data_IF_903024636057
#
_entry.id   IF_903024636057
#
_cell.length_a   1.000
_cell.length_b   1.000
_cell.length_c   1.000
_cell.angle_alpha   90.00
_cell.angle_beta   90.00
_cell.angle_gamma   90.00
#
_symmetry.space_group_name_H-M   'P 1'
#
loop_
_entity.id
_entity.type
_entity.pdbx_description
1 polymer ?
#
# COMPACT_ATOMS: atom_id res chain seq x y z
N UNK A 1 26.57 -3.47 -1.30
CA UNK A 1 25.12 -4.13 -1.11
C UNK A 1 24.97 -4.39 -2.26
N UNK A 2 25.23 -4.09 -3.89
CA UNK A 2 24.44 -5.02 -4.77
C UNK A 2 25.49 -6.41 -4.85
N UNK A 3 26.12 -6.53 -4.12
CA UNK A 3 27.03 -8.31 -4.75
C UNK A 3 25.83 -9.05 -3.76
N UNK A 4 25.88 -8.50 -2.57
CA UNK A 4 24.68 -9.34 -1.62
C UNK A 4 23.16 -9.24 -1.91
N UNK A 5 22.80 -8.51 -2.46
CA UNK A 5 21.66 -8.18 -3.11
C UNK A 5 21.37 -9.25 -4.32
N UNK A 6 22.32 -9.30 -4.91
CA UNK A 6 22.54 -10.51 -6.23
C UNK A 6 21.76 -11.62 -5.88
N UNK A 7 22.78 -11.80 -4.62
CA UNK A 7 23.21 -13.45 -4.01
C UNK A 7 22.06 -13.79 -3.61
N UNK A 8 20.70 -13.27 -2.45
CA UNK A 8 20.12 -12.76 -1.57
C UNK A 8 18.54 -13.01 -2.30
N UNK A 9 18.30 -11.73 -3.17
CA UNK A 9 17.34 -11.39 -4.45
C UNK A 9 16.99 -12.07 -5.63
N UNK A 10 18.49 -12.40 -6.01
CA UNK A 10 18.33 -13.20 -7.27
C UNK A 10 19.20 -12.00 -8.38
N UNK A 11 19.45 -13.30 -9.47
CA UNK A 11 20.12 -12.45 -10.39
C UNK A 11 19.49 -11.13 -11.36
N UNK A 12 18.25 -11.38 -11.55
CA UNK A 12 17.06 -10.89 -12.15
C UNK A 12 17.19 -9.43 -11.57
N UNK A 13 16.80 -9.50 -10.23
CA UNK A 13 16.31 -8.27 -8.95
C UNK A 13 18.21 -7.38 -9.56
N UNK A 14 19.44 -8.25 -9.39
CA UNK A 14 20.31 -7.32 -9.64
C UNK A 14 21.05 -6.27 -10.48
N UNK A 15 20.40 -6.98 -11.68
CA UNK A 15 20.27 -6.58 -13.31
C UNK A 15 19.51 -5.45 -13.62
N UNK A 16 18.23 -5.29 -12.84
CA UNK A 16 17.08 -4.58 -12.80
C UNK A 16 17.60 -3.45 -11.77
N UNK A 17 18.19 -3.25 -10.79
CA UNK A 17 18.81 -2.71 -9.73
C UNK A 17 19.70 -1.67 -10.45
N UNK A 18 20.99 -2.29 -10.93
CA UNK A 18 22.06 -1.81 -11.67
C UNK A 18 21.60 -0.76 -12.98
N UNK A 19 20.83 -1.52 -13.85
CA UNK A 19 20.46 -0.13 -15.04
C UNK A 19 19.46 0.30 -13.79
N UNK A 20 18.57 0.21 -13.40
CA UNK A 20 17.49 1.40 -12.65
C UNK A 20 18.32 2.62 -12.04
N UNK A 21 19.08 2.27 -11.12
CA UNK A 21 20.51 3.03 -10.91
C UNK A 21 21.14 3.91 -11.52
N UNK A 22 21.51 3.31 -12.57
CA UNK A 22 22.25 3.89 -13.82
C UNK A 22 21.42 4.85 -14.65
N UNK A 23 20.34 4.69 -15.16
CA UNK A 23 19.45 5.55 -15.62
C UNK A 23 18.92 6.67 -14.96
N UNK A 24 18.73 6.76 -13.03
CA UNK A 24 18.37 7.29 -12.52
C UNK A 24 19.88 8.26 -12.50
N UNK A 25 20.60 8.23 -12.37
CA UNK A 25 21.70 8.99 -12.19
C UNK A 25 22.20 9.83 -13.32
N UNK A 26 21.92 9.15 -14.73
CA UNK A 26 21.71 9.76 -15.92
C UNK A 26 20.66 10.75 -16.14
N UNK A 27 19.46 10.47 -15.56
CA UNK A 27 18.59 11.23 -15.16
C UNK A 27 18.95 12.49 -14.53
N UNK A 28 19.31 12.42 -13.39
CA UNK A 28 19.86 13.22 -12.47
C UNK A 28 20.70 14.59 -13.50
N UNK A 29 21.74 13.76 -13.81
CA UNK A 29 22.47 14.88 -14.63
C UNK A 29 21.89 15.52 -15.75
N UNK A 30 20.54 14.88 -16.29
CA UNK A 30 20.28 15.57 -17.28
C UNK A 30 19.49 16.95 -16.76
N UNK A 31 18.64 16.95 -15.79
CA UNK A 31 17.84 17.47 -15.37
C UNK A 31 18.99 18.62 -14.51
N UNK A 32 20.02 18.25 -13.75
CA UNK A 32 20.85 19.29 -13.32
C UNK A 32 21.42 20.19 -14.69
N UNK A 33 21.82 19.45 -15.66
CA UNK A 33 22.56 20.45 -17.38
C UNK A 33 21.37 21.06 -17.83
N UNK A 34 20.16 20.97 -16.78
CA UNK A 34 19.26 22.13 -17.94
C UNK A 34 17.92 22.87 -16.97
N UNK A 35 18.04 22.41 -15.68
CA UNK A 35 17.59 23.41 -14.61
C UNK A 35 18.65 23.81 -13.68
N UNK A 36 19.96 23.41 -13.80
CA UNK A 36 20.59 23.98 -12.33
C UNK A 36 20.51 23.44 -11.14
N UNK A 37 20.85 24.18 -9.89
CA UNK A 37 21.08 23.82 -8.55
C UNK A 37 20.08 23.93 -7.78
N UNK A 38 19.11 25.25 -8.36
CA UNK A 38 18.27 26.06 -7.63
C UNK A 38 17.30 25.83 -7.02
N UNK A 39 17.43 25.87 -5.70
CA UNK A 39 15.51 24.95 -5.31
C UNK A 39 14.25 25.93 -5.82
N UNK A 40 13.00 24.86 -6.25
CA UNK A 40 11.97 25.40 -6.78
C UNK A 40 11.14 26.24 -6.05
N UNK A 41 11.57 26.24 -4.83
CA UNK A 41 11.38 27.35 -3.63
C UNK A 41 12.11 27.58 -2.51
N UNK A 42 12.76 28.77 -2.53
CA UNK A 42 13.49 29.48 -1.83
C UNK A 42 13.17 29.63 -0.31
N UNK A 43 13.35 29.30 0.64
CA UNK A 43 13.05 29.76 2.00
C UNK A 43 12.51 28.51 2.73
N UNK A 44 11.92 27.59 1.80
CA UNK A 44 10.86 26.78 3.23
C UNK A 44 11.38 25.25 2.57
N UNK A 45 12.28 25.11 3.55
CA UNK A 45 12.88 23.41 3.68
C UNK A 45 11.78 22.99 4.06
N UNK A 46 11.04 23.12 4.54
CA UNK A 46 9.59 22.13 5.20
C UNK A 46 8.59 21.48 4.15
N UNK A 47 8.18 22.34 3.09
CA UNK A 47 7.84 22.65 2.04
C UNK A 47 8.65 21.41 0.68
N UNK A 48 10.03 21.55 0.87
CA UNK A 48 10.35 20.82 0.18
C UNK A 48 11.00 19.35 0.50
N UNK A 49 10.77 19.35 1.97
CA UNK A 49 10.81 18.14 2.62
C UNK A 49 9.60 17.34 1.99
N UNK A 50 8.71 17.92 2.09
CA UNK A 50 7.05 17.36 2.10
C UNK A 50 6.73 16.55 0.53
N UNK A 51 7.15 17.98 -0.35
CA UNK A 51 6.96 17.71 -1.68
C UNK A 51 8.13 16.39 -2.13
N UNK A 52 9.09 16.39 -1.97
CA UNK A 52 10.57 15.92 -1.91
C UNK A 52 10.19 14.35 -1.48
N UNK A 53 9.70 14.05 -0.41
CA UNK A 53 9.59 12.77 0.13
C UNK A 53 8.36 12.41 -0.44
N UNK A 54 7.68 12.68 -0.67
CA UNK A 54 6.23 12.45 -1.61
C UNK A 54 7.08 11.76 -2.67
N UNK A 55 7.23 12.73 -3.43
CA UNK A 55 7.56 11.80 -5.06
C UNK A 55 8.80 10.86 -5.26
N UNK A 56 9.78 10.99 -4.34
CA UNK A 56 10.65 10.25 -3.71
C UNK A 56 10.28 8.75 -3.10
N UNK A 57 8.69 8.96 -2.07
CA UNK A 57 8.33 7.67 -2.05
C UNK A 57 7.62 7.10 -3.31
N UNK A 58 7.26 7.86 -4.31
CA UNK A 58 5.94 7.43 -5.19
C UNK A 58 7.31 6.56 -6.37
N UNK A 59 8.16 6.75 -6.48
CA UNK A 59 8.79 6.85 -7.23
C UNK A 59 9.74 5.36 -6.72
N UNK A 60 9.96 5.30 -5.00
CA UNK A 60 10.91 4.26 -4.37
C UNK A 60 9.62 3.33 -4.28
N UNK A 61 8.53 3.18 -4.72
CA UNK A 61 7.65 2.58 -4.35
C UNK A 61 7.23 1.70 -5.84
N UNK A 62 7.22 2.44 -6.67
CA UNK A 62 6.85 2.17 -8.23
C UNK A 62 7.99 0.76 -8.82
N UNK A 63 10.14 0.97 -8.00
CA UNK A 63 11.05 0.43 -8.48
C UNK A 63 10.60 -0.61 -7.55
N UNK A 64 10.40 -0.96 -6.65
CA UNK A 64 9.94 -2.24 -5.17
C UNK A 64 9.24 -3.12 -6.04
N UNK A 65 7.77 -2.33 -6.40
CA UNK A 65 6.84 -3.15 -7.06
C UNK A 65 7.57 -3.23 -8.60
N UNK A 66 8.19 -3.21 -9.44
CA UNK A 66 8.74 -3.90 -10.09
C UNK A 66 9.68 -4.93 -9.79
N UNK A 67 9.80 -5.21 -8.28
CA UNK A 67 11.10 -5.76 -7.68
C UNK A 67 12.63 -5.44 -8.32
N UNK A 68 12.94 -4.24 -8.11
CA UNK A 68 14.42 -3.92 -8.02
C UNK A 68 14.16 -2.76 -6.61
N UNK A 69 15.13 -2.07 -6.53
CA UNK A 69 16.00 -0.87 -5.79
C UNK A 69 16.55 -0.12 -6.77
N UNK A 70 16.76 1.35 -4.90
CA UNK A 70 17.78 2.31 -6.08
C UNK A 70 19.73 2.14 -5.71
N UNK A 71 19.22 0.88 -4.93
CA UNK A 71 20.73 0.30 -4.97
C UNK A 71 21.59 0.92 -3.45
N UNK A 72 20.89 1.58 -2.88
CA UNK A 72 21.44 1.86 -1.37
C UNK A 72 20.92 1.25 -0.11
N UNK A 73 20.42 2.33 1.00
CA UNK A 73 19.91 1.47 2.20
C UNK A 73 18.28 -0.01 1.90
N UNK A 74 18.00 0.73 1.03
CA UNK A 74 16.40 0.35 0.27
C UNK A 74 17.10 -1.41 -0.15
N UNK A 75 18.14 -2.06 -0.35
CA UNK A 75 18.44 -3.19 -0.47
C UNK A 75 18.39 -4.25 1.07
N UNK A 76 18.27 -3.16 2.10
CA UNK A 76 18.50 -3.94 3.18
C UNK A 76 17.26 -4.02 3.79
N UNK A 77 15.57 -3.27 3.74
CA UNK A 77 15.07 -3.20 3.73
C UNK A 77 14.40 -4.24 2.83
N UNK A 78 14.73 -4.02 1.96
CA UNK A 78 14.45 -5.33 0.81
C UNK A 78 14.50 -6.85 1.01
N UNK A 79 15.71 -6.89 1.74
CA UNK A 79 16.21 -8.10 2.28
C UNK A 79 15.52 -8.45 3.62
N UNK A 80 15.23 -7.80 4.70
CA UNK A 80 14.52 -7.70 5.85
C UNK A 80 12.72 -8.08 5.45
N UNK A 81 12.41 -7.45 4.15
CA UNK A 81 11.48 -8.00 4.02
C UNK A 81 11.26 -9.43 3.17
N UNK A 82 12.28 -10.05 2.55
CA UNK A 82 12.00 -11.25 2.32
C UNK A 82 12.23 -12.47 3.73
N UNK A 83 12.53 -11.67 4.49
CA UNK A 83 12.52 -12.75 5.93
C UNK A 83 10.90 -12.72 6.34
N UNK A 84 10.90 -11.57 7.04
CA UNK A 84 9.94 -10.62 7.78
C UNK A 84 8.74 -10.78 6.73
N UNK A 85 8.62 -10.21 5.93
CA UNK A 85 7.25 -9.87 5.01
C UNK A 85 6.27 -9.16 5.51
N UNK A 86 7.50 -8.03 6.45
CA UNK A 86 6.63 -6.80 6.86
C UNK A 86 6.55 -5.36 5.65
N UNK A 87 5.92 -4.63 5.66
CA UNK A 87 5.67 -3.67 4.45
C UNK A 87 7.12 -2.76 4.43
N UNK A 88 7.60 -2.82 3.17
CA UNK A 88 8.62 -2.69 2.63
C UNK A 88 9.49 -0.69 2.92
N UNK A 89 7.80 0.15 2.77
CA UNK A 89 8.19 0.96 3.54
C UNK A 89 8.20 1.06 4.56
N UNK A 90 7.89 0.24 6.11
CA UNK A 90 8.30 0.49 7.48
C UNK A 90 9.90 0.13 7.84
N UNK A 91 10.05 -0.97 6.73
CA UNK A 91 11.34 -1.67 7.37
C UNK A 91 12.36 -0.15 6.90
N UNK A 92 12.21 0.56 5.64
CA UNK A 92 12.99 1.66 5.23
C UNK A 92 13.02 2.97 6.48
N UNK A 93 11.76 2.95 6.59
CA UNK A 93 11.26 3.95 7.87
C UNK A 93 12.38 3.69 9.38
N UNK A 94 12.28 2.41 9.39
CA UNK A 94 13.33 1.49 10.72
C UNK A 94 14.88 1.85 10.26
N UNK A 95 14.86 1.39 9.45
CA UNK A 95 16.69 1.29 8.78
C UNK A 95 17.00 2.92 8.50
N UNK A 96 16.51 3.67 7.74
CA UNK A 96 17.17 5.20 7.73
C UNK A 96 16.96 5.71 9.14
N UNK A 97 15.84 5.40 9.77
CA UNK A 97 16.07 6.41 10.87
C UNK A 97 17.16 5.88 11.68
N UNK A 98 17.55 4.30 11.95
CA UNK A 98 18.66 4.22 12.67
C UNK A 98 19.91 5.29 11.97
N UNK A 99 20.27 4.90 10.82
CA UNK A 99 21.08 5.91 10.06
C UNK A 99 21.27 7.59 10.54
N UNK A 100 20.01 7.98 10.62
CA UNK A 100 19.92 9.27 10.95
C UNK A 100 20.08 9.79 12.40
N UNK A 101 19.62 8.68 13.20
CA UNK A 101 19.76 8.50 14.75
C UNK A 101 21.82 8.66 14.85
N UNK A 102 22.30 8.18 14.17
CA UNK A 102 23.42 7.62 14.41
C UNK A 102 24.34 9.28 13.40
N UNK A 103 23.53 9.80 12.84
CA UNK A 103 24.14 11.16 12.16
C UNK A 103 23.61 12.03 13.31
N UNK A 104 23.18 11.97 14.01
CA UNK A 104 23.07 13.12 14.97
C UNK A 104 23.70 13.33 16.18
N UNK A 105 24.13 11.87 16.23
CA UNK A 105 25.40 11.77 17.52
C UNK A 105 26.59 12.30 17.25
N UNK A 106 26.85 12.37 15.56
CA UNK A 106 28.06 12.46 15.08
C UNK A 106 28.17 14.30 14.75
N UNK A 107 27.14 14.81 14.28
CA UNK A 107 27.18 15.96 14.11
C UNK A 107 26.68 16.74 14.76
N UNK A 108 25.70 16.67 16.09
CA UNK A 108 25.13 17.51 16.96
C UNK A 108 24.35 18.77 16.65
N UNK A 109 23.50 18.52 15.26
CA UNK A 109 22.85 19.75 14.84
C UNK A 109 21.52 18.95 14.83
N UNK A 110 20.37 19.48 15.49
CA UNK A 110 19.29 19.00 15.56
C UNK A 110 18.45 18.95 14.09
N UNK A 111 18.57 20.16 13.57
CA UNK A 111 17.86 20.89 12.12
C UNK A 111 17.82 19.45 11.53
N UNK A 112 19.28 19.13 11.11
CA UNK A 112 19.19 18.27 9.84
C UNK A 112 18.41 16.93 10.02
N UNK A 113 18.30 16.19 10.77
CA UNK A 113 17.38 15.05 11.54
C UNK A 113 16.32 15.15 11.67
N UNK A 114 15.80 16.32 11.93
CA UNK A 114 14.17 16.58 12.30
C UNK A 114 13.58 16.42 11.10
N UNK A 115 13.99 17.30 9.95
CA UNK A 115 13.80 17.30 8.40
C UNK A 115 13.98 16.10 7.81
N UNK A 116 14.74 15.61 7.67
CA UNK A 116 15.19 14.19 7.78
C UNK A 116 14.08 12.75 7.98
N UNK A 117 13.83 13.32 9.45
CA UNK A 117 12.76 12.08 9.78
C UNK A 117 11.03 12.51 9.39
N UNK A 118 11.34 13.77 8.88
CA UNK A 118 9.70 14.19 8.03
C UNK A 118 9.73 13.14 6.88
N UNK A 119 10.97 13.40 6.03
CA UNK A 119 11.48 12.98 4.59
C UNK A 119 11.15 11.42 4.68
N UNK A 120 11.58 11.11 5.86
CA UNK A 120 11.97 9.30 5.76
C UNK A 120 10.34 8.83 6.06
N UNK A 121 9.50 9.17 6.99
CA UNK A 121 8.36 9.10 7.48
C UNK A 121 6.90 9.02 6.31
N UNK A 122 7.06 10.21 5.56
CA UNK A 122 6.26 10.26 4.51
C UNK A 122 6.66 9.85 3.25
N UNK A 123 8.32 9.10 3.33
CA UNK A 123 8.97 8.56 1.89
C UNK A 123 8.09 6.85 2.02
N UNK A 124 8.35 6.55 3.26
CA UNK A 124 8.01 4.89 3.67
C UNK A 124 6.46 4.84 3.67
N UNK A 125 5.59 5.86 4.18
CA UNK A 125 3.86 5.61 4.28
C UNK A 125 3.77 5.59 2.46
N UNK A 126 4.37 6.27 1.18
CA UNK A 126 4.13 6.66 0.03
C UNK A 126 4.70 5.36 -0.61
N UNK A 127 5.64 4.74 -0.33
CA UNK A 127 6.44 3.54 -0.88
C UNK A 127 5.04 2.29 -0.47
N UNK A 128 4.80 2.50 0.84
CA UNK A 128 3.91 1.04 1.21
C UNK A 128 2.42 1.16 0.45
N UNK A 129 1.76 2.94 0.33
CA UNK A 129 0.39 2.85 -0.41
C UNK A 129 0.90 2.74 -2.14
N UNK A 130 1.54 2.92 -2.49
CA UNK A 130 2.59 2.22 -4.04
C UNK A 130 2.22 0.81 -4.01
N UNK A 131 3.30 0.14 -3.37
CA UNK A 131 3.38 -1.08 -3.47
C UNK A 131 2.22 -2.18 -3.20
N UNK A 132 1.39 -1.66 -1.98
CA UNK A 132 0.15 -2.88 -1.45
C UNK A 132 -0.73 -2.05 -2.64
N UNK A 133 -0.85 -1.17 -3.27
CA UNK A 133 -1.56 -0.10 -4.12
C UNK A 133 -3.14 0.22 -3.14
N UNK A 134 -3.79 0.39 -3.86
CA UNK A 134 -5.21 0.86 -2.98
C UNK A 134 -5.81 -0.20 -3.45
N UNK A 135 -6.04 -1.23 -2.44
CA UNK A 135 -6.83 -2.02 -2.10
C UNK A 135 -8.22 -1.76 -1.98
N UNK A 136 -8.75 -1.72 -3.20
CA UNK A 136 -10.41 -1.36 -3.28
C UNK A 136 -11.37 -2.34 -2.50
N UNK A 137 -11.46 -3.27 -2.07
CA UNK A 137 -11.91 -4.71 -2.13
C UNK A 137 -12.53 -4.30 -0.40
N UNK A 138 -13.84 -4.39 -0.02
CA UNK A 138 -14.68 -4.22 1.12
C UNK A 138 -14.91 -5.48 1.21
N UNK A 139 -15.39 -6.06 2.60
CA UNK A 139 -16.46 -6.52 2.87
C UNK A 139 -17.10 -6.85 3.87
N UNK A 140 -18.25 -6.82 2.90
CA UNK A 140 -19.72 -6.23 3.23
C UNK A 140 -20.40 -7.08 4.21
N UNK A 141 -21.22 -7.04 5.07
CA UNK A 141 -21.90 -8.00 6.69
C UNK A 141 -23.05 -7.09 6.14
N UNK A 142 -23.97 -7.80 5.42
CA UNK A 142 -25.63 -7.43 5.23
C UNK A 142 -27.02 -7.87 5.93
N UNK A 143 -27.03 -7.32 6.89
CA UNK A 143 -28.55 -7.99 7.49
C UNK A 143 -29.46 -7.41 7.17
N UNK A 144 -30.82 -8.06 6.51
CA UNK A 144 -32.16 -7.40 6.36
C UNK A 144 -32.83 -8.69 5.99
N UNK A 145 -34.13 -7.81 6.27
CA UNK A 145 -35.51 -9.05 6.57
C UNK A 145 -35.69 -9.41 4.82
N UNK A 146 -35.44 -8.66 3.68
CA UNK A 146 -35.39 -9.13 2.56
C UNK A 146 -33.64 -9.57 1.28
N UNK A 147 -33.37 -10.82 2.30
CA UNK A 147 -32.10 -11.55 2.13
C UNK A 147 -31.90 -11.79 0.73
N UNK A 148 -32.76 -12.48 -0.25
CA UNK A 148 -33.06 -13.00 -1.31
C UNK A 148 -33.24 -11.54 -2.19
N UNK A 149 -33.79 -10.85 -2.09
CA UNK A 149 -33.46 -9.56 -3.08
C UNK A 149 -32.31 -9.11 -3.18
N UNK A 150 -31.79 -8.82 -1.84
CA UNK A 150 -29.99 -8.30 -2.03
C UNK A 150 -29.03 -9.44 -2.42
N UNK A 151 -29.66 -10.38 -2.24
CA UNK A 151 -28.57 -11.71 -2.62
C UNK A 151 -28.44 -11.93 -4.28
N UNK A 152 -29.67 -11.51 -5.05
CA UNK A 152 -30.13 -11.22 -6.26
C UNK A 152 -29.16 -10.45 -7.21
N UNK A 153 -29.21 -9.25 -6.21
CA UNK A 153 -28.55 -7.80 -6.59
C UNK A 153 -27.01 -8.08 -6.54
N UNK A 154 -26.41 -8.73 -5.86
CA UNK A 154 -25.37 -8.96 -5.58
C UNK A 154 -24.60 -10.25 -6.60
N UNK A 155 -25.54 -11.17 -7.52
CA UNK A 155 -25.11 -12.50 -7.88
C UNK A 155 -25.62 -12.13 -9.28
N UNK A 156 -26.56 -11.08 -9.65
CA UNK A 156 -26.92 -10.84 -11.17
C UNK A 156 -26.32 -9.30 -11.34
N UNK A 157 -26.72 -8.18 -11.02
CA UNK A 157 -26.46 -7.33 -11.33
C UNK A 157 -24.71 -6.69 -11.03
N UNK A 158 -23.78 -7.21 -9.38
CA UNK A 158 -22.39 -6.85 -9.01
C UNK A 158 -21.67 -8.06 -10.44
N UNK A 159 -22.17 -9.27 -10.38
CA UNK A 159 -21.38 -10.47 -10.73
C UNK A 159 -20.62 -10.67 -9.70
N UNK A 160 -20.90 -10.65 -8.43
CA UNK A 160 -20.12 -11.21 -7.24
C UNK A 160 -20.37 -12.08 -6.58
N UNK A 161 -19.73 -13.26 -5.87
CA UNK A 161 -20.44 -14.25 -4.63
C UNK A 161 -20.71 -13.43 -3.62
N UNK A 162 -21.60 -14.34 -3.08
CA UNK A 162 -22.01 -14.35 -1.58
C UNK A 162 -22.47 -15.75 -0.94
N UNK A 163 -21.79 -15.27 0.78
CA UNK A 163 -22.59 -16.88 1.80
C UNK A 163 -23.52 -16.07 2.49
N UNK A 164 -24.44 -16.97 2.86
CA UNK A 164 -24.97 -16.88 3.87
C UNK A 164 -24.65 -17.43 4.66
N UNK A 165 -24.81 -16.51 6.13
CA UNK A 165 -24.01 -16.81 7.48
C UNK A 165 -25.76 -17.23 8.55
N UNK A 166 -26.31 -17.85 8.87
CA UNK A 166 -27.13 -18.23 10.06
C UNK A 166 -26.62 -17.06 11.08
N UNK A 167 -27.29 -16.26 11.34
CA UNK A 167 -27.49 -15.72 12.96
C UNK A 167 -28.38 -15.32 13.21
N UNK A 168 -28.25 -14.31 14.60
CA UNK A 168 -29.33 -14.55 15.66
C UNK A 168 -29.65 -13.32 16.26
N UNK A 169 -30.67 -12.80 15.95
CA UNK A 169 -31.03 -11.21 16.61
C UNK A 169 -30.53 -10.93 18.36
N UNK A 170 -29.42 -10.36 18.26
CA UNK A 170 -29.43 -10.22 20.46
C UNK A 170 -30.80 -9.62 20.56
N UNK A 171 -31.65 -8.72 20.44
CA UNK A 171 -32.61 -8.18 20.76
C UNK A 171 -34.25 -9.07 20.41
N UNK A 172 -34.26 -9.75 19.07
CA UNK A 172 -35.67 -10.22 18.54
C UNK A 172 -35.14 -11.72 18.99
N UNK A 173 -34.05 -12.07 19.10
CA UNK A 173 -33.77 -13.35 19.50
C UNK A 173 -34.48 -14.87 18.14
N UNK A 174 -34.72 -13.85 17.31
CA UNK A 174 -35.29 -14.26 15.46
C UNK A 174 -33.95 -14.85 15.24
N UNK A 175 -33.79 -16.57 14.16
CA UNK A 175 -32.72 -16.31 12.93
C UNK A 175 -33.07 -15.49 12.47
N UNK A 176 -31.87 -15.30 11.64
CA UNK A 176 -31.65 -14.30 10.51
C UNK A 176 -30.96 -14.57 9.64
N UNK A 177 -31.00 -14.51 8.18
CA UNK A 177 -29.72 -14.99 7.31
C UNK A 177 -28.78 -13.71 7.08
N UNK A 178 -27.56 -13.66 7.33
CA UNK A 178 -26.82 -12.38 7.34
C UNK A 178 -25.91 -12.41 5.99
N UNK A 179 -25.77 -12.01 4.69
CA UNK A 179 -24.80 -11.81 3.70
C UNK A 179 -24.07 -11.20 4.11
N UNK A 180 -22.83 -12.45 3.20
CA UNK A 180 -21.03 -11.96 3.54
C UNK A 180 -20.68 -11.79 2.27
N UNK A 181 -20.26 -10.57 2.10
CA UNK A 181 -20.17 -10.73 0.52
C UNK A 181 -18.99 -9.80 0.46
N UNK A 182 -18.11 -10.11 -0.84
CA UNK A 182 -17.03 -9.00 -0.95
C UNK A 182 -17.10 -8.38 -2.19
N UNK A 183 -17.09 -7.10 -2.13
CA UNK A 183 -17.43 -6.17 -3.09
C UNK A 183 -15.82 -4.75 -3.45
N UNK A 184 -15.74 -4.05 -4.53
CA UNK A 184 -15.20 -3.14 -4.23
C UNK A 184 -15.84 -1.90 -3.66
N UNK A 185 -15.14 -0.55 -3.74
CA UNK A 185 -15.47 0.19 -2.81
C UNK A 185 -16.41 1.25 -3.23
N UNK A 186 -16.95 0.56 -5.75
CA UNK A 186 -17.93 1.15 -6.50
C UNK A 186 -19.12 0.70 -5.51
N UNK A 187 -19.14 -0.42 -5.56
CA UNK A 187 -20.00 -1.77 -5.48
C UNK A 187 -20.63 -1.64 -4.15
N UNK A 188 -19.74 -0.63 -3.13
CA UNK A 188 -20.28 -0.87 -1.86
C UNK A 188 -21.35 0.48 -1.96
N UNK A 189 -20.94 1.60 -2.89
CA UNK A 189 -22.32 2.60 -2.55
C UNK A 189 -23.53 2.17 -3.76
N UNK A 190 -23.14 1.20 -4.87
CA UNK A 190 -24.48 1.02 -5.54
C UNK A 190 -25.20 -0.29 -4.35
N UNK A 191 -24.88 -0.72 -3.29
CA UNK A 191 -25.60 -2.04 -2.02
C UNK A 191 -25.62 -0.73 -1.19
N UNK A 192 -25.39 0.17 -1.10
CA UNK A 192 -25.84 0.97 -0.04
C UNK A 192 -27.00 1.70 -0.64
N UNK A 193 -26.81 2.40 -1.66
CA UNK A 193 -28.45 2.51 -2.16
C UNK A 193 -29.26 1.87 -2.59
N UNK A 194 -28.91 0.75 -2.71
CA UNK A 194 -30.40 -0.21 -3.07
C UNK A 194 -30.60 -0.88 -1.87
N UNK A 195 -30.10 -1.35 -0.78
CA UNK A 195 -30.56 -1.87 0.76
C UNK A 195 -31.45 -0.54 0.95
N UNK A 196 -31.09 0.77 1.07
CA UNK A 196 -31.68 1.76 1.28
C UNK A 196 -33.14 1.79 0.89
N UNK A 197 -33.19 1.44 -0.73
CA UNK A 197 -34.48 1.49 -0.84
C UNK A 197 -35.55 0.17 -1.05
N UNK A 198 -34.72 -0.81 -0.93
CA UNK A 198 -35.25 -1.72 -0.92
C UNK A 198 -36.17 -2.47 1.07
N UNK A 199 -34.84 -1.93 2.04
CA UNK A 199 -35.01 -2.27 3.42
C UNK A 199 -34.27 -1.12 3.97
N UNK A 200 -35.70 -0.07 4.36
CA UNK A 200 -34.71 1.14 5.42
C UNK A 200 -34.28 0.33 6.76
N UNK A 201 -35.03 -0.45 6.94
CA UNK A 201 -34.36 -1.27 8.26
C UNK A 201 -33.18 -1.99 8.42
N UNK A 202 -32.12 -2.06 7.49
CA UNK A 202 -31.37 -3.14 7.16
C UNK A 202 -30.05 -2.09 7.30
N UNK A 203 -29.34 -3.12 7.84
CA UNK A 203 -27.94 -2.38 8.02
C UNK A 203 -26.51 -3.05 7.27
N UNK A 204 -25.53 -2.56 7.12
CA UNK A 204 -24.66 -3.07 6.45
C UNK A 204 -23.27 -2.65 6.99
N UNK A 205 -22.65 -3.33 7.47
CA UNK A 205 -21.41 -3.02 7.89
C UNK A 205 -20.05 -3.46 6.98
N UNK A 206 -19.29 -2.52 6.34
CA UNK A 206 -18.10 -2.52 5.74
C UNK A 206 -17.28 -2.57 6.24
N UNK A 207 -16.37 -3.59 5.82
CA UNK A 207 -15.03 -3.98 6.38
C UNK A 207 -13.81 -3.85 5.71
N UNK A 208 -12.83 -2.93 5.89
CA UNK A 208 -11.52 -3.17 4.76
C UNK A 208 -10.96 -4.29 4.94
N UNK A 209 -10.27 -4.96 3.83
CA UNK A 209 -9.98 -6.63 4.02
C UNK A 209 -8.28 -6.04 3.02
N UNK A 210 -7.53 -6.09 4.47
CA UNK A 210 -5.97 -6.14 3.50
C UNK A 210 -5.34 -6.73 2.47
N UNK A 211 -6.22 -8.19 2.16
CA UNK A 211 -5.83 -9.12 1.36
C UNK A 211 -7.25 -10.28 1.03
N UNK A 212 -7.48 -9.90 -0.10
CA UNK A 212 -8.68 -10.99 -0.26
C UNK A 212 -8.07 -11.65 -1.86
N UNK A 213 -8.00 -12.92 -1.50
CA UNK A 213 -7.09 -14.15 -2.56
C UNK A 213 -8.52 -15.26 -3.01
N UNK A 214 -8.01 -15.92 -4.28
CA UNK A 214 -9.16 -16.78 -4.41
C UNK A 214 -10.25 -16.19 -5.60
N UNK A 215 -10.79 -17.20 -6.50
CA UNK A 215 -12.52 -17.12 -6.80
C UNK A 215 -12.68 -15.84 -7.39
N UNK A 216 -12.23 -15.40 -8.11
CA UNK A 216 -12.57 -13.91 -8.98
C UNK A 216 -12.01 -12.60 -8.77
N UNK A 217 -10.98 -12.66 -7.38
CA UNK A 217 -10.07 -11.83 -6.98
C UNK A 217 -8.84 -11.86 -7.17
N UNK A 218 -7.75 -11.48 -6.24
CA UNK A 218 -6.92 -11.58 -6.72
C UNK A 218 -6.06 -13.26 -6.44
N UNK A 219 -5.38 -14.17 -7.67
CA UNK A 219 -5.09 -15.35 -7.67
C UNK A 219 -4.31 -15.70 -6.61
N UNK A 220 -4.46 -16.41 -6.08
CA UNK A 220 -3.05 -17.25 -5.25
C UNK A 220 -1.71 -17.08 -5.83
N UNK A 221 -1.15 -15.97 -5.29
CA UNK A 221 0.35 -16.10 -5.72
C UNK A 221 1.42 -17.26 -5.96
N UNK A 222 1.38 -17.85 -6.78
CA UNK A 222 1.99 -19.12 -7.11
C UNK A 222 3.30 -18.91 -6.00
N UNK A 223 3.57 -19.69 -4.73
CA UNK A 223 4.66 -19.68 -4.22
C UNK A 223 5.47 -20.55 -4.76
N UNK A 224 6.39 -19.27 -5.79
CA UNK A 224 7.30 -19.84 -6.49
C UNK A 224 8.96 -20.38 -5.34
N UNK A 225 8.81 -21.86 -5.49
CA UNK A 225 9.65 -22.77 -4.70
C UNK A 225 11.08 -22.08 -5.06
#
# INVERSE_FOLDING_TARGET
>A
MTIIAIRVLGPKFGVKTVVGFTLLSAWISLLEFTWGYDPLVEGDPLLSSIFGGVLIGFGLGLIFKSKASSGGSDIVAMIINKYTKLPVGQLLIAVDASIVMISLIAFDDWKIPLYSWIVIFITGRVVDAVIQGISYDKTCMIITDKPDEVSRKILEDLNRGGTFIKARGMYSGQEKDMIYTVVNRREVAILQDFIRQTDPNAFMSVIDANEIVGNGFKPFSEKAQ
#
